data_IF_954409663235
#
_entry.id   IF_954409663235
#
_cell.length_a   1.000
_cell.length_b   1.000
_cell.length_c   1.000
_cell.angle_alpha   90.00
_cell.angle_beta   90.00
_cell.angle_gamma   90.00
#
_symmetry.space_group_name_H-M   'P 1'
#
loop_
_entity.id
_entity.type
_entity.pdbx_description
1 polymer ?
#
# COMPACT_ATOMS: atom_id res chain seq x y z
N UNK A 1 -12.47 -11.02 -34.89
CA UNK A 1 -11.41 -9.72 -34.75
C UNK A 1 -11.88 -10.47 -33.23
N UNK A 2 -10.51 -10.89 -32.55
CA UNK A 2 -10.30 -11.56 -31.08
C UNK A 2 -9.87 -9.81 -30.14
N UNK A 3 -10.61 -9.37 -29.34
CA UNK A 3 -10.32 -8.37 -28.81
C UNK A 3 -9.12 -8.82 -27.54
N UNK A 4 -7.93 -8.73 -27.66
CA UNK A 4 -6.75 -8.48 -27.01
C UNK A 4 -7.06 -8.25 -25.96
N UNK A 5 -7.45 -9.34 -24.43
CA UNK A 5 -7.21 -8.45 -23.01
C UNK A 5 -6.31 -7.92 -22.70
N UNK A 6 -6.41 -6.28 -22.87
CA UNK A 6 -5.19 -6.03 -22.67
C UNK A 6 -5.24 -6.01 -20.98
N UNK A 7 -4.01 -6.24 -20.33
CA UNK A 7 -3.68 -6.14 -18.77
C UNK A 7 -3.83 -4.71 -18.49
N UNK A 8 -4.71 -4.09 -17.65
CA UNK A 8 -4.70 -2.93 -17.33
C UNK A 8 -3.49 -2.04 -17.15
N UNK A 9 -2.58 -0.75 -17.42
CA UNK A 9 -2.02 0.02 -17.86
C UNK A 9 -1.22 0.16 -16.03
N UNK A 10 -2.35 -0.01 -14.70
CA UNK A 10 -1.67 0.35 -13.76
C UNK A 10 -1.36 -0.93 -12.81
N UNK A 11 -2.09 -2.40 -12.99
CA UNK A 11 -1.57 -3.63 -13.10
C UNK A 11 -0.38 -4.05 -13.68
N UNK A 12 -0.06 -3.56 -14.95
CA UNK A 12 1.17 -3.77 -15.41
C UNK A 12 2.24 -3.38 -14.97
N UNK A 13 2.41 -1.93 -14.98
CA UNK A 13 2.80 -1.24 -14.36
C UNK A 13 3.40 -1.89 -13.11
N UNK A 14 2.73 -2.29 -12.33
CA UNK A 14 2.85 -2.97 -10.72
C UNK A 14 3.45 -3.65 -10.22
N UNK A 15 3.34 -4.78 -11.26
CA UNK A 15 3.77 -5.71 -11.33
C UNK A 15 5.32 -5.48 -12.13
N UNK A 16 5.41 -5.09 -13.16
CA UNK A 16 6.75 -4.62 -13.84
C UNK A 16 7.69 -3.89 -12.67
N UNK A 17 7.25 -2.91 -11.75
CA UNK A 17 7.62 -2.18 -11.04
C UNK A 17 8.19 -3.12 -10.00
N UNK A 18 7.15 -3.93 -9.16
CA UNK A 18 7.83 -5.02 -8.27
C UNK A 18 8.71 -6.00 -8.67
N UNK A 19 8.73 -6.59 -9.89
CA UNK A 19 10.14 -7.35 -10.29
C UNK A 19 10.89 -6.68 -10.33
N UNK A 20 11.30 -5.37 -10.58
CA UNK A 20 12.32 -4.57 -10.65
C UNK A 20 13.09 -4.24 -9.44
N UNK A 21 12.23 -3.75 -8.55
CA UNK A 21 12.34 -3.16 -7.10
C UNK A 21 12.74 -4.76 -6.24
N UNK A 22 12.00 -5.56 -6.18
CA UNK A 22 12.79 -6.85 -5.87
C UNK A 22 13.39 -7.58 -6.51
N UNK A 23 14.09 -7.17 -7.38
CA UNK A 23 15.11 -8.23 -8.27
C UNK A 23 14.66 -9.43 -8.29
N UNK A 24 13.49 -9.99 -8.86
CA UNK A 24 12.71 -10.86 -8.94
C UNK A 24 12.06 -10.76 -10.98
N UNK A 25 12.25 -11.88 -11.40
CA UNK A 25 11.89 -12.05 -12.67
C UNK A 25 10.53 -12.95 -12.62
N UNK A 26 9.60 -13.15 -11.84
CA UNK A 26 8.17 -13.81 -11.97
C UNK A 26 7.43 -13.24 -11.00
N UNK A 27 5.81 -12.68 -11.27
CA UNK A 27 5.20 -12.13 -10.71
C UNK A 27 4.91 -13.29 -8.68
N UNK A 28 4.98 -14.54 -8.97
CA UNK A 28 4.97 -15.07 -8.10
C UNK A 28 5.91 -14.53 -6.91
N UNK A 29 7.06 -14.85 -7.18
CA UNK A 29 8.49 -14.41 -6.55
C UNK A 29 8.34 -13.24 -5.70
N UNK A 30 7.60 -12.34 -6.56
CA UNK A 30 7.71 -11.03 -5.99
C UNK A 30 6.03 -11.02 -5.29
N UNK A 31 5.31 -11.49 -5.39
CA UNK A 31 4.19 -11.57 -4.76
C UNK A 31 4.29 -12.08 -3.09
N UNK A 32 5.21 -13.43 -3.13
CA UNK A 32 5.86 -14.14 -2.02
C UNK A 32 6.63 -13.24 -1.08
N UNK A 33 7.67 -12.17 -1.99
CA UNK A 33 8.13 -11.39 -1.12
C UNK A 33 7.63 -10.06 -0.63
N UNK A 34 6.88 -9.87 -1.24
CA UNK A 34 6.35 -8.44 -0.69
C UNK A 34 5.00 -8.77 0.67
N UNK A 35 5.04 -10.08 0.92
CA UNK A 35 4.03 -10.33 2.18
C UNK A 35 5.44 -9.99 3.36
N UNK A 36 6.58 -10.02 3.31
CA UNK A 36 6.78 -9.69 4.17
C UNK A 36 7.09 -8.62 4.60
N UNK A 37 6.45 -7.49 4.21
CA UNK A 37 6.68 -5.93 4.23
C UNK A 37 5.32 -5.69 4.98
N UNK A 38 4.10 -6.85 5.42
CA UNK A 38 3.00 -6.41 5.96
C UNK A 38 3.59 -6.25 7.67
N UNK A 39 2.20 -5.53 8.00
CA UNK A 39 2.58 -4.98 9.74
C UNK A 39 1.22 -5.81 9.94
N UNK A 40 0.52 -6.59 9.28
CA UNK A 40 -0.16 -7.23 10.17
C UNK A 40 -0.26 -8.64 11.19
N UNK A 41 -0.56 -8.53 12.32
CA UNK A 41 -0.31 -9.33 13.39
C UNK A 41 0.99 -9.30 14.19
N UNK A 42 1.47 -7.67 13.69
CA UNK A 42 3.10 -7.52 14.69
C UNK A 42 2.64 -5.55 14.79
N UNK A 43 1.72 -4.95 14.38
CA UNK A 43 1.66 -3.51 15.03
C UNK A 43 1.13 -2.94 15.88
N UNK A 44 1.45 -4.09 16.71
CA UNK A 44 1.23 -4.38 18.53
C UNK A 44 2.46 -3.99 19.13
N UNK A 45 3.63 -3.81 17.99
CA UNK A 45 5.06 -4.16 18.62
C UNK A 45 5.70 -2.60 18.28
N UNK A 46 5.01 -1.84 18.17
CA UNK A 46 5.34 0.03 17.32
C UNK A 46 4.91 0.23 18.58
N UNK A 47 5.75 0.79 19.63
CA UNK A 47 5.48 1.62 21.20
C UNK A 47 5.25 2.74 21.06
N UNK A 48 5.51 3.47 19.82
CA UNK A 48 5.59 5.13 19.82
C UNK A 48 4.16 5.88 19.21
N UNK A 49 3.84 6.76 19.75
CA UNK A 49 2.95 7.81 18.96
C UNK A 49 3.15 7.56 17.26
N UNK A 50 2.24 7.52 16.09
CA UNK A 50 2.46 7.20 15.25
C UNK A 50 1.72 8.36 14.36
N UNK A 51 2.29 9.09 13.53
CA UNK A 51 1.27 10.05 12.72
C UNK A 51 1.13 9.14 11.44
N UNK A 52 -0.35 9.06 11.01
CA UNK A 52 -0.66 8.40 10.32
C UNK A 52 -1.75 9.33 8.83
N UNK A 53 -1.00 9.44 7.81
CA UNK A 53 -1.61 9.84 6.82
C UNK A 53 -2.42 9.26 5.75
N UNK A 54 -3.44 9.95 5.10
CA UNK A 54 -4.53 9.46 4.52
C UNK A 54 -5.53 9.98 3.47
N UNK A 55 -4.64 10.07 2.39
CA UNK A 55 -4.74 10.73 1.08
C UNK A 55 -6.12 9.95 0.38
N UNK A 56 -7.13 10.93 0.05
CA UNK A 56 -8.72 10.85 -0.38
C UNK A 56 -8.34 9.67 -1.57
N UNK A 57 -7.28 10.65 -2.48
CA UNK A 57 -7.24 10.27 -3.65
C UNK A 57 -5.39 9.49 -4.12
N UNK A 58 -5.15 8.70 -2.98
CA UNK A 58 -4.41 7.64 -2.74
C UNK A 58 -4.65 6.26 -4.29
N UNK A 59 -3.74 6.16 -5.43
CA UNK A 59 -4.04 5.45 -5.98
C UNK A 59 -4.27 4.06 -6.14
N UNK A 60 -2.53 3.40 -5.05
CA UNK A 60 -2.35 1.96 -4.33
C UNK A 60 -2.88 1.78 -3.17
N UNK A 61 -3.45 2.29 -1.89
CA UNK A 61 -3.01 2.07 -0.74
C UNK A 61 -4.29 2.71 -0.25
N UNK A 62 -5.39 2.32 -0.64
CA UNK A 62 -6.73 2.64 -0.44
C UNK A 62 -7.21 2.25 1.09
N UNK A 63 -7.53 2.52 2.06
CA UNK A 63 -7.81 2.28 3.11
C UNK A 63 -6.94 1.17 3.99
N UNK A 64 -5.52 1.18 3.60
CA UNK A 64 -4.31 0.63 4.41
C UNK A 64 -3.95 1.89 5.64
N UNK A 65 -4.41 3.03 5.47
CA UNK A 65 -3.95 4.42 6.81
C UNK A 65 -4.76 3.47 7.89
N UNK A 66 -6.13 3.74 6.55
CA UNK A 66 -7.14 3.36 8.13
C UNK A 66 -6.98 2.44 8.86
N UNK A 67 -6.45 0.77 8.30
CA UNK A 67 -6.46 -0.30 8.90
C UNK A 67 -5.27 -0.13 9.91
N UNK A 68 -3.91 0.81 9.69
CA UNK A 68 -3.06 1.29 10.40
C UNK A 68 -3.67 2.24 11.93
N UNK A 69 -4.44 2.82 11.27
CA UNK A 69 -4.82 3.90 12.73
C UNK A 69 -5.74 2.92 13.82
N UNK A 70 -6.71 1.89 12.94
CA UNK A 70 -7.56 0.49 14.15
C UNK A 70 -6.24 -0.09 14.98
N UNK A 71 -5.46 -0.73 14.28
CA UNK A 71 -4.35 -1.60 14.63
C UNK A 71 -3.13 -0.57 15.64
N UNK A 72 -3.42 0.42 15.70
CA UNK A 72 -2.37 1.49 16.44
C UNK A 72 -3.03 1.92 17.91
N UNK A 73 -4.52 2.32 17.63
CA UNK A 73 -5.32 2.72 18.74
C UNK A 73 -5.00 3.98 19.04
N UNK A 74 -4.85 4.63 20.22
CA UNK A 74 -4.65 5.27 21.00
C UNK A 74 -2.98 6.24 20.59
N UNK A 75 -2.38 4.78 19.89
CA UNK A 75 -1.35 5.90 19.64
C UNK A 75 -1.11 6.03 18.01
N UNK A 76 -2.54 6.19 17.45
CA UNK A 76 -2.44 6.88 16.19
C UNK A 76 -2.26 8.54 15.87
N UNK A 77 -2.36 9.35 15.51
CA UNK A 77 -2.73 10.47 15.13
C UNK A 77 -3.08 10.38 13.44
N UNK A 78 -4.79 10.30 13.20
CA UNK A 78 -4.48 9.62 12.03
C UNK A 78 -5.21 11.16 10.89
N UNK A 79 -4.72 11.67 9.96
CA UNK A 79 -5.10 12.82 9.13
C UNK A 79 -5.56 12.17 7.99
N UNK A 80 -6.61 13.14 7.37
CA UNK A 80 -6.52 12.76 6.10
C UNK A 80 -6.60 14.09 5.62
N UNK A 81 -5.87 14.04 4.24
CA UNK A 81 -5.68 14.92 3.27
C UNK A 81 -6.60 15.13 1.93
N UNK A 82 -7.12 15.75 2.02
CA UNK A 82 -7.87 16.34 0.78
C UNK A 82 -7.44 17.13 0.03
N UNK A 83 -8.16 17.58 -1.29
CA UNK A 83 -7.12 18.48 -2.08
C UNK A 83 -7.00 19.55 -1.74
N UNK A 84 -7.98 20.37 -1.10
CA UNK A 84 -8.00 21.65 -0.03
C UNK A 84 -6.58 21.50 0.95
N UNK A 85 -5.89 20.43 0.91
CA UNK A 85 -4.52 20.44 2.23
C UNK A 85 -3.74 20.59 1.45
N UNK A 86 -3.68 20.87 -0.12
CA UNK A 86 -2.17 21.13 -0.49
C UNK A 86 -1.37 22.14 -0.39
N UNK A 87 -2.07 23.24 0.17
CA UNK A 87 -0.92 24.12 0.59
C UNK A 87 -0.51 25.07 -0.20
#
# INVERSE_FOLDING_TARGET
MVQQTEVPAGLRWAISQGLWSFKVRTPAAFLKLAKNYSLAGIADRIRCPVFVGDAVDDLFLKGQPAAMRDALEDRATHVVFTEDSAG
#
